data_IF_577142235204
#
_entry.id   IF_577142235204
#
_cell.length_a   1.000
_cell.length_b   1.000
_cell.length_c   1.000
_cell.angle_alpha   90.00
_cell.angle_beta   90.00
_cell.angle_gamma   90.00
#
_symmetry.space_group_name_H-M   'P 1'
#
loop_
_entity.id
_entity.type
_entity.pdbx_description
1 polymer ?
#
# COMPACT_ATOMS: atom_id res chain seq x y z
N UNK A 1 13.46 -36.78 -15.83
CA UNK A 1 12.60 -35.45 -15.87
C UNK A 1 11.29 -35.26 -17.19
N UNK A 2 12.19 -34.67 -18.02
CA UNK A 2 11.36 -34.36 -19.82
C UNK A 2 10.53 -35.09 -19.96
N UNK A 3 10.43 -37.00 -19.75
CA UNK A 3 9.35 -37.73 -20.13
C UNK A 3 8.05 -37.64 -19.63
N UNK A 4 8.19 -37.38 -18.09
CA UNK A 4 6.63 -36.73 -17.68
C UNK A 4 5.94 -35.63 -18.17
N UNK A 5 6.73 -34.52 -18.55
CA UNK A 5 6.14 -33.32 -18.90
C UNK A 5 5.87 -33.37 -20.58
N UNK A 6 6.73 -34.42 -21.25
CA UNK A 6 6.01 -34.59 -22.10
C UNK A 6 5.03 -35.44 -22.73
N UNK A 7 5.20 -36.75 -21.95
CA UNK A 7 3.71 -37.27 -21.73
C UNK A 7 2.35 -36.49 -21.36
N UNK A 8 2.49 -35.98 -20.42
CA UNK A 8 1.77 -34.70 -19.74
C UNK A 8 0.98 -33.62 -21.40
N UNK A 9 2.06 -33.31 -21.81
CA UNK A 9 1.60 -32.51 -23.51
C UNK A 9 1.37 -33.71 -24.54
N UNK A 10 1.22 -34.63 -24.54
CA UNK A 10 0.79 -36.03 -25.45
C UNK A 10 -0.56 -36.16 -25.06
N UNK A 11 -1.15 -36.47 -23.75
CA UNK A 11 -2.55 -36.41 -23.54
C UNK A 11 -3.48 -35.18 -23.24
N UNK A 12 -2.33 -33.90 -23.06
CA UNK A 12 -3.30 -32.52 -23.42
C UNK A 12 -3.47 -32.34 -24.89
N UNK A 13 -2.82 -32.89 -25.72
CA UNK A 13 -3.29 -32.64 -27.33
C UNK A 13 -4.48 -33.37 -27.19
N UNK A 14 -4.34 -35.09 -26.67
CA UNK A 14 -5.35 -35.57 -26.90
C UNK A 14 -6.27 -35.65 -26.05
N UNK A 15 -6.51 -34.19 -25.71
CA UNK A 15 -7.82 -33.74 -25.04
C UNK A 15 -8.33 -34.51 -23.67
N UNK A 16 -7.48 -35.57 -23.23
CA UNK A 16 -7.49 -35.88 -21.79
C UNK A 16 -6.95 -35.23 -21.03
N UNK A 17 -7.53 -34.59 -20.21
CA UNK A 17 -6.91 -33.55 -19.50
C UNK A 17 -6.69 -34.21 -17.73
N UNK A 18 -7.73 -35.20 -17.68
CA UNK A 18 -7.66 -36.06 -16.48
C UNK A 18 -6.64 -36.12 -16.34
N UNK A 19 -6.21 -37.72 -17.39
CA UNK A 19 -4.25 -38.40 -17.20
C UNK A 19 -3.62 -37.19 -17.32
N UNK A 20 -3.61 -36.03 -18.16
CA UNK A 20 -2.55 -34.92 -18.41
C UNK A 20 -2.61 -34.00 -17.04
N UNK A 21 -3.23 -33.99 -16.08
CA UNK A 21 -3.07 -33.47 -14.73
C UNK A 21 -2.15 -34.41 -13.62
N UNK A 22 -2.91 -35.80 -13.49
CA UNK A 22 -1.76 -36.75 -12.91
C UNK A 22 -0.69 -36.93 -13.40
N UNK A 23 -0.10 -37.08 -14.87
CA UNK A 23 1.03 -36.64 -15.50
C UNK A 23 1.54 -35.43 -14.88
N UNK A 24 1.27 -34.35 -14.88
CA UNK A 24 1.98 -33.54 -14.31
C UNK A 24 1.81 -33.14 -12.63
N UNK A 25 1.12 -33.69 -11.64
CA UNK A 25 1.36 -34.22 -10.62
C UNK A 25 2.40 -35.11 -10.48
N UNK A 26 2.49 -36.36 -11.15
CA UNK A 26 3.61 -36.99 -10.64
C UNK A 26 4.99 -36.39 -11.21
N UNK A 27 4.94 -35.16 -12.22
CA UNK A 27 6.25 -34.73 -12.58
C UNK A 27 7.01 -33.14 -11.31
N UNK A 28 5.61 -32.69 -11.11
CA UNK A 28 5.51 -31.83 -9.78
C UNK A 28 6.21 -32.59 -8.76
N UNK A 29 5.94 -34.08 -8.23
CA UNK A 29 6.77 -34.68 -7.13
C UNK A 29 7.92 -34.79 -7.15
N UNK A 30 8.14 -35.02 -8.70
CA UNK A 30 9.82 -35.37 -9.15
C UNK A 30 10.65 -33.77 -9.21
N UNK A 31 9.81 -32.48 -9.35
CA UNK A 31 10.54 -31.46 -10.17
C UNK A 31 9.62 -30.76 -9.58
N UNK A 32 9.63 -30.08 -8.14
CA UNK A 32 8.24 -28.63 -7.63
C UNK A 32 8.97 -28.01 -7.62
N UNK A 33 9.99 -27.09 -8.13
CA UNK A 33 10.53 -25.70 -8.45
C UNK A 33 10.17 -25.18 -9.87
N UNK A 34 9.65 -26.25 -11.01
CA UNK A 34 9.57 -25.61 -12.16
C UNK A 34 7.74 -25.05 -12.42
N UNK A 35 7.83 -23.92 -12.22
CA UNK A 35 6.62 -22.95 -12.63
C UNK A 35 5.82 -23.58 -13.76
N UNK A 36 6.52 -23.96 -14.94
CA UNK A 36 5.63 -24.26 -16.13
C UNK A 36 4.82 -25.61 -16.02
N UNK A 37 5.67 -26.53 -14.78
CA UNK A 37 4.42 -27.81 -14.85
C UNK A 37 3.22 -27.05 -13.52
N UNK A 38 3.37 -26.25 -12.90
CA UNK A 38 2.23 -25.75 -12.27
C UNK A 38 0.70 -25.39 -13.29
N UNK A 39 1.51 -24.12 -14.46
CA UNK A 39 0.98 -23.69 -15.12
C UNK A 39 0.35 -24.78 -16.34
N UNK A 40 1.23 -25.82 -17.14
CA UNK A 40 0.22 -26.90 -17.79
C UNK A 40 -1.11 -27.45 -17.02
N UNK A 41 -0.79 -27.72 -15.34
CA UNK A 41 -1.67 -28.58 -14.38
C UNK A 41 -2.88 -27.84 -14.18
N UNK A 42 -2.48 -26.49 -14.24
CA UNK A 42 -3.80 -25.43 -14.17
C UNK A 42 -4.39 -25.49 -15.27
N UNK A 43 -3.96 -25.01 -16.40
CA UNK A 43 -4.83 -25.14 -17.87
C UNK A 43 -5.59 -26.39 -17.76
N UNK A 44 -4.80 -27.49 -17.27
CA UNK A 44 -5.62 -28.98 -17.69
C UNK A 44 -6.87 -28.89 -16.68
N UNK A 45 -6.70 -28.46 -15.42
CA UNK A 45 -7.87 -28.06 -14.73
C UNK A 45 -8.61 -26.89 -14.68
N UNK A 46 -8.23 -25.74 -15.74
CA UNK A 46 -9.26 -25.39 -16.58
C UNK A 46 -10.28 -25.96 -17.16
N UNK A 47 -9.99 -26.67 -18.27
CA UNK A 47 -10.52 -27.74 -19.29
C UNK A 47 -11.62 -28.18 -18.52
N UNK A 48 -11.13 -29.02 -17.37
CA UNK A 48 -12.19 -29.56 -16.68
C UNK A 48 -12.96 -28.79 -15.65
N UNK A 49 -13.03 -27.63 -15.82
CA UNK A 49 -13.78 -26.60 -15.06
C UNK A 49 -13.79 -26.83 -13.73
N UNK A 50 -12.50 -27.28 -13.52
CA UNK A 50 -12.10 -27.13 -11.37
C UNK A 50 -11.66 -26.25 -11.63
N UNK A 51 -12.15 -24.85 -11.30
CA UNK A 51 -12.01 -23.69 -11.12
C UNK A 51 -11.08 -23.49 -9.86
N UNK A 52 -11.40 -23.82 -8.36
CA UNK A 52 -10.77 -24.17 -7.43
C UNK A 52 -8.90 -24.53 -7.23
N UNK A 53 -8.89 -25.91 -7.75
CA UNK A 53 -7.68 -26.36 -8.02
C UNK A 53 -7.20 -25.67 -9.18
N UNK A 54 -7.34 -25.06 -10.24
CA UNK A 54 -6.73 -24.26 -11.12
C UNK A 54 -6.05 -22.51 -10.59
N UNK A 55 -6.95 -22.27 -9.63
CA UNK A 55 -6.45 -20.72 -9.02
C UNK A 55 -5.05 -21.37 -7.70
N UNK A 56 -5.69 -22.55 -6.85
CA UNK A 56 -4.19 -22.80 -6.14
C UNK A 56 -3.05 -23.11 -6.69
N UNK A 57 -3.24 -24.13 -8.33
CA UNK A 57 -2.15 -24.39 -8.98
C UNK A 57 -1.35 -22.94 -9.76
N UNK A 58 -2.41 -22.15 -9.58
CA UNK A 58 -1.67 -20.67 -9.99
C UNK A 58 -1.17 -19.60 -9.23
N UNK A 59 -1.58 -20.06 -7.92
CA UNK A 59 -0.82 -19.45 -6.66
C UNK A 59 0.58 -20.01 -6.35
N UNK A 60 0.31 -21.24 -6.17
CA UNK A 60 1.85 -21.92 -6.25
C UNK A 60 2.90 -21.91 -7.36
N UNK A 61 2.14 -21.82 -8.24
CA UNK A 61 3.26 -21.61 -9.51
C UNK A 61 3.50 -20.24 -9.91
N UNK A 62 3.08 -19.28 -9.38
CA UNK A 62 4.26 -17.66 -9.22
C UNK A 62 4.73 -17.39 -7.82
N UNK A 63 4.45 -18.41 -6.71
CA UNK A 63 5.86 -18.69 -5.75
C UNK A 63 6.79 -18.86 -6.08
N UNK A 64 7.20 -19.75 -7.10
CA UNK A 64 8.69 -20.73 -7.77
C UNK A 64 9.10 -19.60 -8.51
N UNK A 65 9.31 -18.27 -8.45
CA UNK A 65 9.88 -17.45 -8.83
C UNK A 65 9.93 -17.59 -10.31
N UNK A 66 8.48 -17.86 -11.06
CA UNK A 66 8.74 -17.70 -12.89
C UNK A 66 9.50 -16.82 -13.39
N UNK A 67 9.66 -17.04 -14.80
CA UNK A 67 9.91 -16.18 -15.75
C UNK A 67 9.00 -15.65 -16.22
N UNK A 68 9.23 -14.37 -16.68
CA UNK A 68 7.81 -12.98 -17.09
C UNK A 68 7.20 -13.56 -18.02
N UNK A 69 7.23 -14.43 -19.33
CA UNK A 69 6.61 -15.28 -20.03
C UNK A 69 5.56 -16.46 -19.16
N UNK A 70 6.06 -16.99 -18.25
CA UNK A 70 5.28 -18.01 -17.70
C UNK A 70 4.38 -17.27 -16.57
N UNK A 71 5.49 -16.44 -16.13
CA UNK A 71 4.00 -15.45 -15.04
C UNK A 71 2.95 -14.69 -15.80
N UNK A 72 3.01 -14.33 -16.92
CA UNK A 72 2.37 -13.91 -17.49
C UNK A 72 0.55 -15.03 -17.73
N UNK A 73 1.24 -16.21 -18.23
CA UNK A 73 0.80 -17.41 -18.36
C UNK A 73 -0.39 -17.94 -17.05
N UNK A 74 0.53 -17.94 -16.05
CA UNK A 74 -0.03 -17.83 -14.46
C UNK A 74 -0.87 -17.27 -14.27
N UNK A 75 -0.84 -15.45 -14.37
CA UNK A 75 -1.65 -14.43 -13.86
C UNK A 75 -3.20 -14.22 -14.76
N UNK A 76 -2.92 -14.58 -16.35
CA UNK A 76 -4.05 -15.17 -17.10
C UNK A 76 -4.67 -16.51 -16.63
N UNK A 77 -4.80 -17.47 -16.82
CA UNK A 77 -5.41 -18.52 -16.17
C UNK A 77 -5.92 -18.26 -14.52
N UNK A 78 -5.38 -17.55 -13.57
CA UNK A 78 -5.89 -17.32 -12.60
C UNK A 78 -6.67 -16.37 -12.58
N UNK A 79 -6.65 -15.22 -13.87
CA UNK A 79 -8.12 -14.69 -14.03
C UNK A 79 -9.06 -15.23 -14.41
N UNK A 80 -8.94 -16.36 -15.58
CA UNK A 80 -10.19 -16.83 -15.92
C UNK A 80 -10.53 -17.67 -14.63
N UNK A 81 -10.04 -18.68 -14.14
CA UNK A 81 -10.28 -19.29 -12.89
C UNK A 81 -11.41 -18.37 -11.95
N UNK A 82 -10.55 -17.54 -11.60
CA UNK A 82 -11.39 -15.89 -10.54
C UNK A 82 -12.23 -15.62 -11.21
N UNK A 83 -12.40 -15.57 -12.96
CA UNK A 83 -14.06 -14.68 -13.40
C UNK A 83 -14.77 -16.05 -13.28
N UNK A 84 -14.65 -17.30 -13.62
CA UNK A 84 -15.64 -18.35 -13.15
C UNK A 84 -15.77 -18.57 -12.18
N UNK A 85 -15.38 -18.58 -10.63
CA UNK A 85 -15.28 -18.21 -9.48
C UNK A 85 -16.36 -17.33 -8.84
N UNK A 86 -16.64 -16.20 -10.03
CA UNK A 86 -17.04 -15.31 -9.22
C UNK A 86 -16.44 -14.09 -8.62
N UNK A 87 -15.21 -14.00 -8.65
CA UNK A 87 -14.28 -13.33 -8.12
C UNK A 87 -13.96 -12.60 -9.24
N UNK A 88 -14.78 -11.33 -9.49
CA UNK A 88 -14.20 -10.57 -10.65
C UNK A 88 -13.85 -9.35 -9.98
N UNK A 89 -13.22 -9.03 -8.94
CA UNK A 89 -12.34 -8.21 -8.48
C UNK A 89 -10.85 -8.73 -8.45
N UNK A 90 -10.40 -9.95 -8.16
CA UNK A 90 -9.24 -10.37 -8.23
C UNK A 90 -8.55 -10.76 -10.18
N UNK A 91 -9.92 -11.17 -10.45
CA UNK A 91 -9.51 -11.49 -12.02
C UNK A 91 -9.25 -9.43 -12.37
N UNK A 92 -9.93 -8.57 -12.44
CA UNK A 92 -9.52 -7.47 -13.21
C UNK A 92 -7.70 -6.94 -12.52
N UNK A 93 -7.66 -7.14 -11.14
CA UNK A 93 -6.09 -6.80 -10.94
C UNK A 93 -5.21 -8.00 -11.37
N UNK A 94 -5.53 -9.43 -11.81
CA UNK A 94 -4.53 -10.41 -12.10
C UNK A 94 -4.65 -10.20 -13.84
N UNK A 95 -5.68 -9.88 -14.83
CA UNK A 95 -5.27 -8.87 -16.01
C UNK A 95 -4.92 -7.68 -16.18
N UNK A 96 -4.91 -6.73 -14.95
CA UNK A 96 -3.75 -5.48 -15.01
C UNK A 96 -2.50 -6.22 -14.98
N UNK A 97 -1.76 -6.99 -13.63
CA UNK A 97 -0.89 -7.42 -13.93
C UNK A 97 -0.02 -7.73 -14.80
N UNK A 98 -1.33 -8.63 -15.99
CA UNK A 98 -0.99 -9.42 -17.15
C UNK A 98 -0.61 -8.09 -18.50
N UNK A 99 -0.81 -7.20 -18.53
CA UNK A 99 -1.12 -6.02 -19.16
C UNK A 99 0.30 -5.47 -19.06
N UNK A 100 0.50 -5.24 -17.37
CA UNK A 100 1.92 -4.78 -17.17
C UNK A 100 3.22 -5.53 -17.84
N UNK A 101 2.96 -6.57 -17.79
CA UNK A 101 4.08 -7.48 -18.53
C UNK A 101 3.95 -7.60 -19.84
N UNK A 102 3.30 -7.72 -20.57
CA UNK A 102 2.57 -7.70 -21.61
C UNK A 102 1.68 -6.93 -22.53
N UNK A 103 2.03 -6.11 -22.55
CA UNK A 103 1.57 -4.88 -23.17
C UNK A 103 0.69 -4.80 -24.34
N UNK A 104 0.94 -5.75 -25.19
CA UNK A 104 0.42 -6.63 -26.20
C UNK A 104 -0.21 -6.51 -26.61
N UNK A 105 -0.70 -7.83 -25.12
CA UNK A 105 -1.87 -8.89 -25.41
C UNK A 105 -3.36 -8.55 -25.66
N UNK A 106 -3.81 -8.63 -26.74
CA UNK A 106 -5.20 -7.54 -27.25
C UNK A 106 -6.62 -8.54 -26.35
N UNK A 107 -5.90 -9.99 -26.04
CA UNK A 107 -6.77 -10.73 -25.52
C UNK A 107 -7.45 -10.53 -24.01
N UNK A 108 -6.22 -9.89 -23.29
CA UNK A 108 -6.24 -9.83 -21.93
C UNK A 108 -7.06 -8.68 -21.74
N UNK A 109 -6.69 -7.63 -22.83
CA UNK A 109 -7.39 -6.26 -23.02
C UNK A 109 -9.04 -6.31 -23.10
N UNK A 110 -9.22 -6.89 -23.60
CA UNK A 110 -10.97 -7.05 -23.88
C UNK A 110 -11.26 -8.23 -23.02
N UNK A 111 -10.75 -8.74 -22.30
CA UNK A 111 -10.75 -9.72 -21.15
C UNK A 111 -11.18 -8.25 -19.91
N UNK A 112 -10.35 -7.72 -19.82
CA UNK A 112 -10.16 -6.85 -18.63
C UNK A 112 -11.30 -5.18 -19.22
N UNK A 113 -11.69 -5.39 -19.85
CA UNK A 113 -12.77 -4.65 -20.58
C UNK A 113 -13.99 -5.08 -19.78
N UNK A 114 -14.29 -6.76 -20.32
CA UNK A 114 -15.49 -6.93 -19.49
C UNK A 114 -15.76 -7.19 -18.33
N UNK A 115 -14.44 -7.25 -17.66
CA UNK A 115 -14.68 -7.72 -16.08
C UNK A 115 -15.06 -6.65 -15.20
N UNK A 116 -14.55 -5.36 -16.18
CA UNK A 116 -14.85 -3.85 -15.45
C UNK A 116 -16.27 -3.53 -15.72
N UNK A 117 -16.95 -3.60 -16.95
CA UNK A 117 -17.77 -3.38 -16.88
C UNK A 117 -18.99 -4.35 -16.12
N UNK A 118 -18.75 -5.76 -16.03
CA UNK A 118 -19.46 -6.07 -14.92
C UNK A 118 -19.38 -5.32 -13.59
N UNK A 119 -18.38 -5.15 -13.07
CA UNK A 119 -17.65 -4.40 -12.13
C UNK A 119 -18.89 -3.02 -11.91
N UNK A 120 -18.69 -2.07 -12.80
CA UNK A 120 -19.34 -1.29 -12.84
C UNK A 120 -20.89 -1.39 -13.09
N UNK A 121 -21.55 -2.20 -13.62
CA UNK A 121 -22.46 -2.79 -13.24
C UNK A 121 -23.27 -3.19 -11.92
N UNK A 122 -22.38 -3.84 -11.26
CA UNK A 122 -22.74 -4.42 -10.00
C UNK A 122 -22.63 -3.24 -9.02
N UNK A 123 -21.93 -2.05 -9.15
CA UNK A 123 -21.60 -0.96 -8.48
C UNK A 123 -22.70 -0.09 -9.01
N UNK A 124 -23.55 0.04 -9.72
CA UNK A 124 -24.80 0.62 -10.10
C UNK A 124 -25.86 0.33 -9.71
N UNK A 125 -25.76 -0.90 -9.56
CA UNK A 125 -27.29 -2.26 -8.59
C UNK A 125 -27.31 -1.70 -7.30
N UNK A 126 -25.96 -2.05 -6.25
CA UNK A 126 -25.83 -1.58 -5.15
C UNK A 126 -26.35 -0.02 -4.58
N UNK A 127 -25.40 1.19 -5.66
CA UNK A 127 -25.83 2.54 -5.22
C UNK A 127 -27.66 3.08 -5.54
N UNK A 128 -28.29 2.28 -6.32
CA UNK A 128 -29.81 2.62 -6.85
C UNK A 128 -30.14 1.51 -5.56
N UNK A 129 -30.11 0.51 -5.56
CA UNK A 129 -30.57 -0.23 -3.97
C UNK A 129 -30.40 0.34 -2.38
N UNK A 130 -29.30 1.09 -2.19
CA UNK A 130 -28.92 2.25 -1.30
C UNK A 130 -30.00 3.46 -1.45
N UNK A 131 -30.00 3.78 -2.59
CA UNK A 131 -30.91 5.23 -2.36
C UNK A 131 -32.75 4.83 -2.07
N UNK A 132 -32.32 3.91 -2.94
CA UNK A 132 -34.39 3.11 -2.64
C UNK A 132 -34.40 2.83 -1.31
N UNK A 133 -33.30 2.40 -0.32
CA UNK A 133 -33.49 2.82 1.12
C UNK A 133 -33.39 3.79 1.49
N UNK A 134 -32.72 5.07 1.25
CA UNK A 134 -32.51 5.70 1.64
C UNK A 134 -33.83 6.90 1.56
N UNK A 135 -34.34 6.91 0.25
CA UNK A 135 -35.40 7.81 0.09
C UNK A 135 -36.69 7.81 1.54
N UNK A 136 -36.71 6.85 2.00
CA UNK A 136 -38.20 6.93 3.35
C UNK A 136 -37.02 7.58 3.95
N UNK A 137 -35.73 7.91 4.65
CA UNK A 137 -35.32 8.15 6.03
C UNK A 137 -35.26 9.89 5.57
N UNK A 138 -35.80 10.81 5.35
CA UNK A 138 -35.59 12.28 5.76
C UNK A 138 -34.89 12.53 7.19
N UNK A 139 -33.76 12.53 7.64
CA UNK A 139 -33.56 12.83 8.96
C UNK A 139 -33.13 14.80 8.86
N UNK A 140 -33.81 15.26 9.09
CA UNK A 140 -33.90 16.91 9.02
C UNK A 140 -32.85 17.63 10.10
N UNK A 141 -31.77 18.01 8.97
CA UNK A 141 -31.23 18.42 9.11
C UNK A 141 -31.53 19.79 9.72
N UNK A 142 -31.88 20.07 11.15
CA UNK A 142 -31.91 21.73 11.50
C UNK A 142 -31.13 22.33 11.57
N UNK A 143 -30.24 23.37 11.23
CA UNK A 143 -29.36 24.00 11.25
C UNK A 143 -29.01 25.03 12.41
N UNK A 144 -29.02 24.35 13.26
CA UNK A 144 -29.05 25.34 14.93
C UNK A 144 -27.80 26.37 15.08
N UNK A 145 -27.76 27.43 14.99
CA UNK A 145 -26.96 28.01 15.35
C UNK A 145 -26.18 28.40 16.66
N UNK A 146 -26.89 27.50 17.50
CA UNK A 146 -27.26 27.21 19.23
C UNK A 146 -26.75 25.80 19.63
N UNK A 147 -26.14 25.28 20.31
CA UNK A 147 -26.36 24.05 21.14
C UNK A 147 -27.63 23.74 21.68
N UNK A 148 -28.33 22.59 20.95
CA UNK A 148 -29.60 22.59 22.16
C UNK A 148 -29.54 22.41 23.07
N UNK A 149 -30.28 22.96 24.45
CA UNK A 149 -30.45 23.31 25.62
C UNK A 149 -30.16 21.48 26.58
N UNK A 150 -30.45 20.24 25.98
CA UNK A 150 -30.18 19.09 26.55
C UNK A 150 -29.17 18.92 26.49
N UNK A 151 -28.16 19.21 25.64
CA UNK A 151 -26.50 18.85 25.72
C UNK A 151 -25.88 20.29 26.24
N UNK A 152 -26.25 21.23 26.60
CA UNK A 152 -25.59 22.75 27.70
C UNK A 152 -25.08 21.65 28.97
N UNK A 153 -25.57 20.85 29.46
CA UNK A 153 -25.21 20.28 30.76
C UNK A 153 -24.03 19.39 30.64
N UNK A 154 -23.56 19.26 28.92
CA UNK A 154 -22.44 18.05 29.04
C UNK A 154 -21.26 19.13 28.99
N UNK A 155 -21.16 20.40 29.43
CA UNK A 155 -20.08 21.06 28.77
C UNK A 155 -19.36 21.79 29.82
N UNK A 156 -19.65 21.04 31.35
CA UNK A 156 -18.45 21.21 32.20
C UNK A 156 -17.66 19.90 32.16
N UNK A 157 -16.62 20.63 31.87
CA UNK A 157 -15.55 19.24 32.28
C UNK A 157 -15.31 19.39 33.97
N UNK A 158 -14.89 17.77 34.21
CA UNK A 158 -14.83 17.27 35.85
C UNK A 158 -13.97 18.21 36.18
N UNK A 159 -14.02 19.01 37.43
CA UNK A 159 -13.42 20.39 37.61
C UNK A 159 -11.98 19.04 38.11
N UNK A 160 -11.05 19.38 37.62
CA UNK A 160 -9.51 18.72 38.31
C UNK A 160 -9.01 19.96 39.03
N UNK A 161 -8.97 19.64 40.50
CA UNK A 161 -8.41 20.71 41.10
C UNK A 161 -7.35 21.53 40.26
N UNK A 162 -7.34 22.68 40.27
CA UNK A 162 -6.14 23.62 40.33
C UNK A 162 -4.86 23.40 40.69
N UNK A 163 -3.75 22.45 40.23
CA UNK A 163 -2.61 22.43 39.90
C UNK A 163 -2.01 23.98 40.28
N UNK A 164 -1.27 24.48 41.15
CA UNK A 164 -0.87 25.79 41.43
C UNK A 164 0.69 25.76 40.40
N UNK A 165 0.28 27.67 39.69
CA UNK A 165 1.16 27.44 38.31
C UNK A 165 2.25 28.43 39.17
N UNK A 166 3.98 27.72 38.85
CA UNK A 166 4.72 28.30 39.33
C UNK A 166 4.75 29.90 38.99
N UNK A 167 5.61 30.72 39.70
CA UNK A 167 5.85 32.15 39.86
C UNK A 167 6.47 32.83 38.05
N UNK A 168 6.59 32.14 37.14
CA UNK A 168 7.29 32.20 35.66
C UNK A 168 6.87 32.74 34.42
N UNK A 169 5.44 32.86 34.58
CA UNK A 169 4.33 33.60 33.12
C UNK A 169 4.72 34.98 33.01
N UNK A 170 4.81 35.88 34.24
CA UNK A 170 4.86 37.32 33.77
C UNK A 170 6.35 37.72 33.01
N UNK A 171 7.18 36.87 32.79
CA UNK A 171 8.62 36.96 32.07
C UNK A 171 8.19 36.81 30.65
N UNK A 172 7.47 35.80 30.42
CA UNK A 172 7.00 35.04 28.71
C UNK A 172 6.65 36.58 27.92
N UNK A 173 5.46 36.78 29.02
CA UNK A 173 4.44 37.84 28.40
C UNK A 173 4.92 38.58 27.93
N UNK A 174 5.87 39.66 28.71
CA UNK A 174 6.64 40.60 28.18
C UNK A 174 7.41 40.45 27.18
N UNK A 175 8.77 39.55 26.90
CA UNK A 175 9.13 39.31 25.83
C UNK A 175 8.43 38.97 24.18
N UNK A 176 6.91 38.94 24.41
CA UNK A 176 6.06 38.59 23.56
C UNK A 176 5.73 39.56 23.24
N UNK A 177 5.55 40.75 24.14
CA UNK A 177 4.96 42.39 23.73
C UNK A 177 5.99 43.05 22.56
N UNK A 178 7.33 43.06 22.86
CA UNK A 178 8.42 43.65 22.45
C UNK A 178 8.64 43.34 21.15
N UNK A 179 8.32 41.87 21.27
CA UNK A 179 8.94 41.72 19.38
C UNK A 179 7.89 41.97 18.44
N UNK A 180 6.48 42.17 18.83
CA UNK A 180 5.68 42.76 17.76
C UNK A 180 5.22 44.18 17.57
N UNK A 181 5.78 45.08 17.65
CA UNK A 181 5.67 46.53 17.26
C UNK A 181 6.32 46.80 16.68
N UNK A 182 5.58 46.82 15.07
CA UNK A 182 5.48 47.86 14.02
C UNK A 182 5.62 47.41 12.84
N UNK A 183 4.68 47.21 12.04
CA UNK A 183 4.42 47.33 10.68
C UNK A 183 2.69 47.69 10.56
N UNK A 184 2.89 48.76 9.54
CA UNK A 184 1.32 49.15 9.18
C UNK A 184 0.70 48.77 7.80
N UNK A 185 -0.87 47.99 7.92
CA UNK A 185 -1.11 47.59 6.73
C UNK A 185 -1.28 48.14 5.66
N UNK A 186 -0.49 48.22 4.56
CA UNK A 186 -1.18 48.52 3.54
C UNK A 186 -1.07 47.57 2.14
N UNK A 187 -1.86 47.08 1.37
CA UNK A 187 -2.15 47.22 -0.62
C UNK A 187 -1.55 45.46 -0.53
N UNK A 188 -2.43 45.03 -1.21
CA UNK A 188 -2.37 43.65 -1.99
C UNK A 188 -3.27 43.71 -2.48
N UNK A 189 -3.32 44.17 -3.39
CA UNK A 189 -4.08 44.07 -5.07
C UNK A 189 -3.10 43.43 -5.80
N UNK A 190 -3.87 42.32 -6.51
CA UNK A 190 -3.73 41.73 -7.46
C UNK A 190 -2.18 41.44 -8.52
N UNK A 191 -1.79 40.50 -8.44
CA UNK A 191 -1.27 40.23 -9.56
C UNK A 191 -0.62 38.64 -9.76
N UNK A 192 -1.64 37.89 -11.01
CA UNK A 192 -1.68 36.89 -11.78
C UNK A 192 -0.20 36.44 -11.97
N UNK A 193 0.64 35.63 -12.01
CA UNK A 193 1.13 34.60 -12.95
C UNK A 193 1.42 33.45 -12.23
N UNK A 194 1.28 31.99 -13.01
CA UNK A 194 1.69 31.23 -12.48
C UNK A 194 3.55 30.75 -11.81
N UNK A 195 3.78 30.32 -10.59
CA UNK A 195 4.54 29.67 -10.24
C UNK A 195 4.37 28.47 -8.95
N UNK A 196 4.18 27.54 -8.89
CA UNK A 196 4.40 26.36 -7.81
C UNK A 196 4.77 26.77 -6.96
N UNK A 197 4.59 27.27 -5.69
CA UNK A 197 5.57 26.96 -4.48
C UNK A 197 4.63 26.43 -3.59
N UNK A 198 4.76 25.09 -2.97
CA UNK A 198 3.89 24.54 -1.46
C UNK A 198 5.37 25.01 -0.84
N UNK A 199 4.96 25.82 -0.42
CA UNK A 199 6.26 25.86 0.79
C UNK A 199 6.12 24.76 2.28
N UNK A 200 6.84 23.96 2.01
CA UNK A 200 7.14 23.07 3.20
C UNK A 200 8.40 23.42 3.65
N UNK A 201 8.11 23.67 5.15
CA UNK A 201 8.92 23.85 6.35
C UNK A 201 10.03 22.51 6.32
N UNK A 202 11.18 22.11 5.41
CA UNK A 202 11.26 21.09 5.85
C UNK A 202 12.56 21.29 6.07
N UNK A 203 13.88 22.44 6.00
CA UNK A 203 15.53 22.95 6.43
C UNK A 203 15.48 23.35 7.78
N UNK A 204 14.45 24.30 8.23
CA UNK A 204 14.36 25.01 9.28
C UNK A 204 14.11 24.27 10.55
N UNK A 205 13.26 23.36 11.09
CA UNK A 205 13.21 22.59 11.60
C UNK A 205 13.99 21.65 12.01
N UNK A 206 14.87 20.98 11.01
CA UNK A 206 15.78 19.94 11.23
C UNK A 206 17.43 21.00 11.94
N UNK A 207 17.49 21.53 11.53
CA UNK A 207 18.57 22.52 12.55
C UNK A 207 18.85 22.88 13.09
N UNK A 208 17.58 22.97 14.02
CA UNK A 208 17.34 23.33 15.32
C UNK A 208 17.13 21.57 16.24
N UNK A 209 17.57 20.54 15.33
CA UNK A 209 17.64 19.19 16.61
C UNK A 209 19.66 19.22 16.49
N UNK A 210 20.14 19.77 15.60
CA UNK A 210 21.48 20.08 16.22
C UNK A 210 22.26 20.53 17.13
N UNK A 211 21.69 21.27 17.77
CA UNK A 211 21.86 22.57 19.41
C UNK A 211 21.27 21.21 20.31
N UNK A 212 19.87 20.32 20.15
CA UNK A 212 20.00 19.46 21.09
C UNK A 212 20.68 18.50 21.92
N UNK A 213 20.60 18.02 23.26
CA UNK A 213 20.95 17.05 23.39
C UNK A 213 20.92 15.63 22.90
N UNK A 214 21.94 14.95 22.78
CA UNK A 214 21.93 13.33 22.53
C UNK A 214 20.80 12.63 22.09
N UNK A 215 20.10 12.49 23.72
CA UNK A 215 19.06 11.76 24.26
C UNK A 215 17.70 12.43 23.72
N UNK A 216 17.33 13.75 23.58
CA UNK A 216 16.59 14.88 23.52
C UNK A 216 16.29 14.33 21.47
N UNK A 217 17.44 14.20 20.94
CA UNK A 217 17.76 14.39 19.71
C UNK A 217 16.68 13.16 19.22
N UNK A 218 17.00 11.95 19.47
CA UNK A 218 16.40 10.63 19.13
C UNK A 218 14.70 10.40 19.32
N UNK A 219 14.32 11.37 20.42
CA UNK A 219 13.21 11.19 20.75
C UNK A 219 12.31 12.41 19.98
N UNK A 220 12.90 13.64 19.47
CA UNK A 220 12.48 14.82 18.57
C UNK A 220 12.64 13.70 17.49
N UNK A 221 13.05 13.18 16.68
CA UNK A 221 13.03 12.56 15.11
C UNK A 221 11.96 11.36 15.46
N UNK A 222 11.43 10.60 16.19
CA UNK A 222 10.15 9.38 16.23
C UNK A 222 8.93 10.04 15.81
N UNK A 223 8.50 11.45 15.76
CA UNK A 223 6.99 11.93 15.43
C UNK A 223 7.35 12.89 14.05
N UNK A 224 8.32 13.39 13.97
CA UNK A 224 9.06 13.90 12.08
C UNK A 224 9.00 12.28 11.43
N UNK A 225 9.04 11.43 11.58
CA UNK A 225 9.48 10.03 10.91
C UNK A 225 7.39 9.55 11.30
N UNK A 226 7.27 9.94 11.95
CA UNK A 226 5.78 8.79 11.80
C UNK A 226 5.20 9.91 11.02
N UNK A 227 5.08 11.03 10.10
CA UNK A 227 4.55 11.72 9.10
C UNK A 227 4.59 10.87 7.61
N UNK A 228 5.63 10.00 7.74
CA UNK A 228 6.02 9.54 6.74
C UNK A 228 5.79 7.71 6.64
N UNK A 229 5.29 7.15 7.31
CA UNK A 229 4.94 6.01 7.37
C UNK A 229 3.82 5.39 6.11
N UNK A 230 2.72 6.48 5.78
CA UNK A 230 1.95 6.48 4.53
C UNK A 230 2.65 6.90 3.77
N UNK A 231 3.60 7.71 3.13
CA UNK A 231 3.78 8.53 1.68
C UNK A 231 5.23 7.77 1.59
N UNK A 232 5.98 7.32 2.32
CA UNK A 232 7.23 6.15 2.26
C UNK A 232 7.08 5.11 1.14
N UNK A 233 5.66 4.24 1.30
CA UNK A 233 4.91 3.41 0.70
C UNK A 233 4.45 3.67 -0.41
N UNK A 234 4.39 4.86 -0.71
CA UNK A 234 4.08 5.25 -2.78
C UNK A 234 4.96 5.52 -3.46
N UNK A 235 6.55 5.59 -2.74
CA UNK A 235 7.86 5.75 -3.80
C UNK A 235 8.90 5.07 -3.30
N UNK A 236 8.73 3.98 -2.72
CA UNK A 236 9.90 3.14 -3.32
C UNK A 236 9.94 1.48 -2.01
N UNK A 237 10.36 0.58 -3.07
CA UNK A 237 10.61 -0.75 -2.54
C UNK A 237 11.36 -0.99 -1.66
N UNK A 238 10.91 -0.30 -0.78
CA UNK A 238 12.19 -0.34 0.50
C UNK A 238 10.89 -1.09 2.25
N UNK A 239 11.15 -2.14 2.33
CA UNK A 239 10.67 -2.83 3.27
C UNK A 239 10.63 -1.90 4.84
N UNK A 240 9.84 -1.80 5.23
CA UNK A 240 9.52 -1.20 6.68
C UNK A 240 10.49 -1.36 7.70
N UNK A 241 10.78 -2.98 8.07
CA UNK A 241 11.72 -4.01 8.59
C UNK A 241 13.01 -2.99 8.75
N UNK A 242 13.23 -2.97 7.38
CA UNK A 242 14.39 -2.35 7.08
C UNK A 242 14.91 -1.08 7.15
N UNK A 243 13.68 0.27 6.96
CA UNK A 243 14.05 1.43 7.28
C UNK A 243 14.21 1.22 8.88
N UNK A 244 13.69 0.20 9.63
CA UNK A 244 13.31 0.73 11.20
C UNK A 244 15.07 0.03 11.38
N UNK A 245 15.46 -0.99 11.00
CA UNK A 245 16.70 -1.72 11.38
C UNK A 245 17.81 -0.67 10.66
N UNK A 246 17.76 0.25 9.44
CA UNK A 246 18.69 1.22 9.37
C UNK A 246 18.69 2.42 10.12
N UNK A 247 17.63 2.60 10.37
CA UNK A 247 17.94 3.79 11.65
C UNK A 247 18.32 3.78 12.92
N UNK A 248 17.88 1.93 13.43
CA UNK A 248 18.36 1.60 14.89
C UNK A 248 19.77 1.40 14.72
N UNK A 249 20.27 1.06 13.85
CA UNK A 249 21.85 0.65 13.38
C UNK A 249 22.46 2.13 13.69
N UNK A 250 21.86 3.54 12.57
CA UNK A 250 22.57 4.72 12.49
C UNK A 250 22.30 5.27 13.97
N UNK A 251 21.35 4.83 14.93
CA UNK A 251 21.27 5.24 16.70
C UNK A 251 22.48 4.65 17.22
N UNK A 252 22.49 3.42 16.95
CA UNK A 252 23.60 2.49 18.11
C UNK A 252 25.29 3.00 17.51
N UNK A 253 25.58 3.78 16.55
CA UNK A 253 27.02 4.29 16.02
C UNK A 253 26.94 5.84 16.52
N UNK A 254 25.97 6.03 17.05
CA UNK A 254 26.03 7.78 17.88
C UNK A 254 26.38 7.62 19.37
N UNK A 255 25.42 6.21 19.89
CA UNK A 255 25.52 5.81 21.42
C UNK A 255 26.72 5.23 21.95
N UNK A 256 27.98 4.60 20.92
CA UNK A 256 28.87 3.82 21.29
C UNK A 256 30.35 4.90 20.46
N UNK A 257 30.49 6.11 21.37
CA UNK A 257 31.32 6.47 21.08
C UNK A 257 32.68 6.34 20.66
N UNK A 258 33.14 4.72 20.73
CA UNK A 258 34.40 4.39 21.34
C UNK A 258 34.15 2.76 20.65
N UNK A 259 35.02 2.24 19.75
CA UNK A 259 34.91 1.51 18.90
C UNK A 259 34.19 0.98 17.78
N UNK A 260 34.42 1.64 16.55
CA UNK A 260 34.09 1.00 15.35
C UNK A 260 34.72 2.17 14.33
N UNK A 261 36.27 2.07 14.15
CA UNK A 261 36.84 2.65 12.80
C UNK A 261 36.38 1.95 11.76
N UNK A 262 36.86 0.52 12.05
CA UNK A 262 36.39 -0.48 11.01
C UNK A 262 35.15 -0.66 10.34
N UNK A 263 33.98 -0.30 11.04
CA UNK A 263 32.19 -0.57 10.75
C UNK A 263 32.14 0.75 9.63
N UNK A 264 32.99 1.70 9.41
CA UNK A 264 32.32 2.66 8.26
C UNK A 264 33.20 2.16 7.11
N UNK A 265 34.26 1.30 6.69
CA UNK A 265 34.54 0.63 5.68
C UNK A 265 33.61 -0.22 4.92
N UNK A 266 32.51 -0.78 5.93
CA UNK A 266 31.83 -1.74 5.38
C UNK A 266 30.68 -1.35 4.78
N UNK A 267 29.58 0.04 4.99
CA UNK A 267 28.61 0.80 4.51
C UNK A 267 28.97 1.41 3.73
N UNK A 268 30.13 1.34 3.24
CA UNK A 268 30.33 2.48 1.30
C UNK A 268 30.48 1.41 0.81
N UNK A 269 30.74 0.09 0.90
CA UNK A 269 31.30 -0.87 -0.03
C UNK A 269 29.63 -1.65 -0.36
N UNK A 270 28.37 -1.51 0.50
CA UNK A 270 27.10 -2.25 -0.60
C UNK A 270 26.35 -0.95 -1.47
N UNK A 271 26.75 0.14 -1.66
CA UNK A 271 25.83 1.10 -2.31
C UNK A 271 26.88 1.13 -3.74
N UNK A 272 27.42 0.43 -4.34
CA UNK A 272 27.57 0.26 -5.92
C UNK A 272 27.17 -0.93 -5.96
#
# INVERSE_FOLDING_TARGET
>A
MNDLKEKGKAAFLEKDYGKAAELYGHAIDQDPTDAVLFSNRAQCYLNLKNWKKAMEDCTEGLERSPTSNIKEKLLYRKALAARALGQITLAATCLGQVLRISSSNQVARTQLAEVNSILDHSQLQASKKLKSSLNGSQIPIEVVDSLPEKYATIVDPPTVPKVRQPANLILVEKMSEELFLDRPAKQLSKLSTNITFVERPAMLKLRILDHLLPDVRVRAFKPILELSKLDILELGDIEPEFLELFIDSGTYGIKSPCKCVRAKRFLVCSIL
#
